data_IF_425148608048
#
_entry.id   IF_425148608048
#
_cell.length_a   1.000
_cell.length_b   1.000
_cell.length_c   1.000
_cell.angle_alpha   90.00
_cell.angle_beta   90.00
_cell.angle_gamma   90.00
#
_symmetry.space_group_name_H-M   'P 1'
#
loop_
_entity.id
_entity.type
_entity.pdbx_description
1 polymer ?
#
# COMPACT_ATOMS: atom_id res chain seq x y z
N UNK A 1 25.51 -17.53 -11.45
CA UNK A 1 26.58 -16.34 -11.21
C UNK A 1 25.73 -15.02 -11.15
N UNK A 2 24.86 -14.68 -10.12
CA UNK A 2 23.74 -13.53 -10.18
C UNK A 2 23.46 -12.87 -9.05
N UNK A 3 24.15 -13.42 -7.99
CA UNK A 3 24.59 -13.25 -6.32
C UNK A 3 24.88 -11.31 -6.37
N UNK A 4 25.46 -10.85 -7.46
CA UNK A 4 26.46 -9.38 -7.16
C UNK A 4 25.40 -8.34 -7.92
N UNK A 5 24.42 -8.59 -8.98
CA UNK A 5 23.33 -7.95 -9.09
C UNK A 5 22.24 -7.94 -8.69
N UNK A 6 21.59 -9.27 -8.16
CA UNK A 6 20.63 -9.16 -6.97
C UNK A 6 20.62 -7.97 -5.84
N UNK A 7 21.44 -8.11 -4.87
CA UNK A 7 21.77 -7.67 -3.75
C UNK A 7 21.66 -6.33 -3.59
N UNK A 8 22.35 -5.46 -4.63
CA UNK A 8 22.16 -4.21 -5.59
C UNK A 8 20.69 -3.88 -5.65
N UNK A 9 19.99 -4.87 -6.39
CA UNK A 9 18.31 -4.28 -6.38
C UNK A 9 17.71 -4.11 -5.70
N UNK A 10 18.59 -5.32 -4.91
CA UNK A 10 16.97 -5.36 -3.87
C UNK A 10 17.43 -4.00 -2.58
N UNK A 11 18.67 -3.62 -2.38
CA UNK A 11 19.32 -2.87 -1.45
C UNK A 11 18.57 -1.28 -1.85
N UNK A 12 18.85 -0.93 -3.56
CA UNK A 12 17.87 -0.07 -3.92
C UNK A 12 17.08 0.17 -3.46
N UNK A 13 16.33 -1.06 -4.18
CA UNK A 13 14.31 -1.14 -3.71
C UNK A 13 14.40 -0.79 -2.11
N UNK A 14 14.47 -1.45 -1.33
CA UNK A 14 15.07 -1.08 0.12
C UNK A 14 14.88 0.68 0.83
N UNK A 15 16.15 0.77 0.17
CA UNK A 15 16.03 2.05 0.70
C UNK A 15 15.24 3.21 -0.11
N UNK A 16 14.92 3.00 -1.08
CA UNK A 16 14.38 3.61 -2.12
C UNK A 16 12.77 3.92 -1.24
N UNK A 17 12.64 2.70 -1.34
CA UNK A 17 10.88 2.56 0.03
C UNK A 17 11.46 3.35 1.10
N UNK A 18 12.11 3.52 1.56
CA UNK A 18 12.36 4.54 3.23
C UNK A 18 12.40 5.92 2.98
N UNK A 19 13.07 6.28 1.78
CA UNK A 19 12.72 7.91 0.93
C UNK A 19 11.26 8.06 1.22
N UNK A 20 10.70 7.07 0.27
CA UNK A 20 9.36 7.18 -0.56
C UNK A 20 8.72 6.94 0.91
N UNK A 21 8.32 6.21 1.92
CA UNK A 21 7.76 6.23 2.95
C UNK A 21 8.07 7.71 4.13
N UNK A 22 9.29 8.26 3.83
CA UNK A 22 9.29 9.67 4.57
C UNK A 22 8.68 10.23 3.84
N UNK A 23 8.34 11.03 2.83
CA UNK A 23 7.90 12.04 2.46
C UNK A 23 6.41 11.45 1.69
N UNK A 24 5.94 10.38 2.13
CA UNK A 24 4.27 10.10 1.58
C UNK A 24 3.44 9.89 3.03
N UNK A 25 4.68 9.82 4.32
CA UNK A 25 3.73 8.98 5.62
C UNK A 25 2.80 10.39 5.95
N UNK A 26 2.99 11.68 6.21
CA UNK A 26 1.74 13.12 6.55
C UNK A 26 0.67 12.60 5.77
N UNK A 27 1.05 12.14 4.30
CA UNK A 27 -0.64 12.10 3.83
C UNK A 27 -1.23 10.84 4.20
N UNK A 28 -0.67 9.66 4.39
CA UNK A 28 -1.06 8.37 4.98
C UNK A 28 -2.12 8.60 6.21
N UNK A 29 -1.17 9.67 7.23
CA UNK A 29 -1.82 9.63 8.25
C UNK A 29 -3.35 10.45 8.30
N UNK A 30 -2.90 11.66 7.09
CA UNK A 30 -4.33 13.20 7.44
C UNK A 30 -5.58 12.21 6.65
N UNK A 31 -5.01 11.23 5.56
CA UNK A 31 -6.47 9.95 5.28
C UNK A 31 -7.07 9.12 6.09
N UNK A 32 -6.03 8.72 7.00
CA UNK A 32 -6.70 7.25 7.93
C UNK A 32 -7.29 8.19 8.95
N UNK A 33 -6.68 9.34 9.30
CA UNK A 33 -7.90 10.24 10.39
C UNK A 33 -9.28 10.87 9.45
N UNK A 34 -8.80 10.92 8.57
CA UNK A 34 -10.34 11.73 7.91
C UNK A 34 -11.19 10.41 7.86
N UNK A 35 -10.45 9.29 7.43
CA UNK A 35 -11.63 7.91 7.20
C UNK A 35 -11.92 7.53 8.89
N UNK A 36 -11.17 7.48 9.88
CA UNK A 36 -11.84 7.67 11.08
C UNK A 36 -12.98 8.42 11.32
N UNK A 37 -12.48 10.08 11.13
CA UNK A 37 -13.59 11.09 11.48
C UNK A 37 -14.91 10.77 10.89
N UNK A 38 -14.70 10.20 9.71
CA UNK A 38 -16.37 10.38 8.66
C UNK A 38 -17.02 9.05 9.69
N UNK A 39 -16.18 7.85 9.91
CA UNK A 39 -16.66 6.32 10.32
C UNK A 39 -17.64 7.11 11.81
N UNK A 40 -16.69 7.67 12.26
CA UNK A 40 -17.44 8.22 13.76
C UNK A 40 -18.37 9.45 13.66
N UNK A 41 -19.00 9.45 12.10
CA UNK A 41 -20.23 10.39 12.12
C UNK A 41 -19.75 12.09 12.73
N UNK A 42 -18.45 12.69 12.86
CA UNK A 42 -17.53 13.80 13.24
C UNK A 42 -17.79 14.63 11.91
N UNK A 43 -18.47 15.86 12.43
CA UNK A 43 -18.16 17.14 11.25
C UNK A 43 -16.55 17.41 10.96
N UNK A 44 -16.50 17.28 9.49
CA UNK A 44 -15.30 17.41 8.80
C UNK A 44 -14.88 19.03 8.83
N UNK A 45 -15.93 19.83 9.05
CA UNK A 45 -15.38 21.11 8.78
C UNK A 45 -14.62 21.96 10.24
N UNK A 46 -13.39 22.13 9.29
CA UNK A 46 -11.98 22.72 10.10
C UNK A 46 -11.14 21.42 10.25
N UNK A 47 -11.58 20.24 9.51
CA UNK A 47 -10.56 18.98 10.27
C UNK A 47 -9.11 19.33 9.77
N UNK A 48 -8.89 19.53 8.47
CA UNK A 48 -7.50 20.77 8.38
C UNK A 48 -6.83 21.47 9.30
N UNK A 49 -7.70 22.45 9.79
CA UNK A 49 -7.48 23.29 10.56
C UNK A 49 -6.71 22.79 12.10
N UNK A 50 -7.59 21.81 12.32
CA UNK A 50 -7.37 20.64 13.80
C UNK A 50 -6.28 20.04 13.86
N UNK A 51 -5.83 19.86 12.07
CA UNK A 51 -4.74 19.05 11.97
C UNK A 51 -3.27 19.89 12.02
N UNK A 52 -3.39 20.86 11.06
CA UNK A 52 -2.57 22.05 11.50
C UNK A 52 -2.27 22.79 12.38
N UNK A 53 -3.03 23.22 13.13
CA UNK A 53 -2.80 23.47 14.27
C UNK A 53 -2.68 22.59 15.66
N UNK A 54 -2.30 21.56 15.49
CA UNK A 54 -1.98 20.39 16.12
C UNK A 54 -0.38 20.39 16.26
N UNK A 55 0.34 19.39 16.93
CA UNK A 55 1.79 19.50 17.01
C UNK A 55 2.16 18.29 15.50
N UNK A 56 2.87 19.36 14.63
CA UNK A 56 3.21 18.77 13.44
C UNK A 56 4.40 17.52 13.31
N UNK A 57 4.51 17.36 14.52
CA UNK A 57 5.39 15.50 15.01
C UNK A 57 4.12 14.38 14.86
N UNK A 58 2.71 15.20 15.21
CA UNK A 58 1.78 14.02 15.21
C UNK A 58 1.73 13.96 13.61
N UNK A 59 1.69 13.82 12.66
CA UNK A 59 1.58 13.36 11.22
C UNK A 59 3.10 12.25 11.23
N UNK A 60 3.63 11.84 11.72
CA UNK A 60 4.46 11.15 11.92
C UNK A 60 4.68 10.19 12.74
N UNK A 61 3.33 10.07 13.78
CA UNK A 61 2.91 8.88 14.39
C UNK A 61 2.76 7.78 13.40
N UNK A 62 3.58 6.56 13.91
CA UNK A 62 3.55 5.52 13.67
C UNK A 62 4.34 5.05 12.68
N UNK A 63 5.37 6.02 11.78
CA UNK A 63 6.48 5.87 11.20
C UNK A 63 7.13 4.91 11.59
N UNK A 64 7.51 4.72 12.87
CA UNK A 64 8.97 4.28 12.90
C UNK A 64 8.48 2.07 12.73
N UNK A 65 7.10 1.77 13.04
CA UNK A 65 6.79 0.65 12.46
C UNK A 65 6.88 -0.10 10.94
N UNK A 66 6.35 1.12 10.16
CA UNK A 66 6.45 1.39 8.24
C UNK A 66 7.98 1.33 7.75
N UNK A 67 8.64 1.91 8.15
CA UNK A 67 10.14 1.79 8.51
C UNK A 67 11.01 0.53 8.59
N UNK A 68 10.88 -0.09 9.74
CA UNK A 68 10.99 -1.07 9.89
C UNK A 68 10.67 -2.34 8.70
N UNK A 69 9.35 -2.51 8.45
CA UNK A 69 8.86 -3.04 7.32
C UNK A 69 8.71 -3.24 6.30
N UNK A 70 9.55 -2.19 5.47
CA UNK A 70 9.19 -1.48 4.29
C UNK A 70 9.98 -2.77 3.17
N UNK A 71 11.05 -3.25 3.92
CA UNK A 71 12.42 -3.53 3.79
C UNK A 71 11.71 -5.07 3.13
N UNK A 72 11.39 -5.83 4.49
CA UNK A 72 10.95 -7.57 4.26
C UNK A 72 9.67 -7.52 3.34
N UNK A 73 9.09 -6.16 3.41
CA UNK A 73 7.25 -6.10 2.89
C UNK A 73 7.95 -6.44 1.22
N UNK A 74 8.79 -5.39 0.53
CA UNK A 74 8.80 -4.89 -0.04
C UNK A 74 10.04 -6.59 -1.44
N UNK A 75 10.82 -6.94 -0.54
CA UNK A 75 11.54 -8.02 -0.75
C UNK A 75 10.12 -9.30 -1.09
N UNK A 76 9.76 -9.73 0.04
CA UNK A 76 8.58 -10.62 -0.30
C UNK A 76 7.80 -10.42 -1.70
N UNK A 77 7.22 -9.38 -2.06
CA UNK A 77 6.30 -8.84 -3.01
C UNK A 77 7.37 -8.70 -4.52
N UNK A 78 8.64 -8.37 -4.31
CA UNK A 78 9.06 -8.29 -5.67
C UNK A 78 10.03 -9.94 -6.44
N UNK A 79 10.15 -10.42 -4.86
CA UNK A 79 11.03 -11.40 -5.03
C UNK A 79 9.64 -12.59 -5.38
N UNK A 80 8.62 -12.70 -4.72
CA UNK A 80 7.49 -13.60 -5.29
C UNK A 80 6.82 -13.40 -6.66
N UNK A 81 7.01 -12.00 -7.52
CA UNK A 81 6.61 -11.58 -8.24
C UNK A 81 7.69 -12.31 -9.40
N UNK A 82 9.12 -11.99 -9.23
CA UNK A 82 10.18 -12.45 -10.15
C UNK A 82 9.95 -13.86 -10.06
N UNK A 83 10.19 -14.67 -8.71
CA UNK A 83 10.10 -16.46 -8.92
C UNK A 83 8.34 -16.65 -9.71
N UNK A 84 7.58 -16.18 -9.81
CA UNK A 84 6.06 -16.80 -10.18
C UNK A 84 6.34 -16.40 -11.63
N UNK A 85 7.12 -15.25 -11.97
CA UNK A 85 7.51 -14.86 -13.54
C UNK A 85 8.16 -16.04 -14.05
N UNK A 86 9.70 -16.13 -13.48
CA UNK A 86 10.25 -17.19 -13.82
C UNK A 86 9.99 -18.51 -14.25
N UNK A 87 8.75 -18.69 -12.99
CA UNK A 87 8.04 -20.39 -13.21
C UNK A 87 7.57 -20.79 -14.69
N UNK A 88 6.51 -19.23 -14.48
CA UNK A 88 6.02 -19.21 -15.81
C UNK A 88 6.55 -19.26 -17.40
N UNK A 89 7.42 -18.81 -17.21
CA UNK A 89 8.74 -18.95 -18.40
C UNK A 89 9.07 -19.83 -18.71
N UNK A 90 9.28 -20.58 -17.64
CA UNK A 90 10.64 -22.31 -17.88
C UNK A 90 9.59 -23.12 -18.07
N UNK A 91 8.22 -22.71 -17.76
CA UNK A 91 7.16 -23.84 -18.17
C UNK A 91 6.14 -23.76 -19.13
N UNK A 92 6.89 -22.47 -20.47
CA UNK A 92 6.59 -21.83 -21.56
C UNK A 92 5.08 -21.76 -21.81
N UNK A 93 4.20 -21.09 -20.16
CA UNK A 93 2.93 -20.39 -20.49
C UNK A 93 3.12 -19.31 -20.78
N UNK A 94 2.97 -19.17 -21.93
CA UNK A 94 2.88 -17.57 -22.16
C UNK A 94 1.83 -16.98 -22.73
N UNK A 95 1.31 -16.43 -21.78
CA UNK A 95 -0.15 -15.89 -21.96
C UNK A 95 -0.29 -14.52 -21.71
N UNK A 96 -1.36 -13.84 -22.45
CA UNK A 96 -1.82 -12.30 -22.18
C UNK A 96 -1.93 -12.45 -20.52
N UNK A 97 -2.46 -13.12 -20.06
CA UNK A 97 -3.28 -13.30 -18.62
C UNK A 97 -1.95 -13.75 -17.45
N UNK A 98 -0.51 -14.16 -17.45
CA UNK A 98 0.04 -13.91 -16.44
C UNK A 98 0.16 -12.76 -15.80
N UNK A 99 -0.04 -11.40 -16.37
CA UNK A 99 0.36 -10.51 -15.36
C UNK A 99 -0.59 -10.74 -13.96
N UNK A 100 -1.91 -11.09 -14.09
CA UNK A 100 -2.92 -11.25 -13.01
C UNK A 100 -2.53 -12.40 -11.97
N UNK A 101 -1.76 -13.72 -12.70
CA UNK A 101 -1.43 -14.70 -12.03
C UNK A 101 0.23 -13.98 -10.53
N UNK A 102 0.90 -13.24 -11.32
CA UNK A 102 2.00 -12.73 -11.08
C UNK A 102 1.40 -11.49 -9.98
N UNK A 103 0.39 -10.70 -10.25
CA UNK A 103 0.07 -9.73 -9.39
C UNK A 103 -0.99 -10.32 -8.53
N UNK A 104 -1.42 -11.56 -8.49
CA UNK A 104 -2.46 -11.65 -7.62
C UNK A 104 -1.52 -13.10 -6.23
N UNK A 105 -0.57 -13.94 -6.94
CA UNK A 105 0.47 -14.28 -6.01
C UNK A 105 1.75 -13.27 -5.26
N UNK A 106 2.24 -12.39 -5.47
CA UNK A 106 2.90 -10.80 -5.25
C UNK A 106 2.14 -10.24 -3.98
N UNK A 107 0.71 -10.08 -4.22
CA UNK A 107 -0.43 -9.40 -3.80
C UNK A 107 -0.50 -10.41 -2.46
N UNK A 108 -0.74 -11.25 -2.46
CA UNK A 108 -0.84 -12.28 -1.73
C UNK A 108 0.25 -12.46 -0.59
N UNK A 109 1.69 -12.27 -0.90
CA UNK A 109 2.54 -13.47 -0.71
C UNK A 109 2.85 -11.50 0.39
N UNK A 110 2.58 -10.78 0.39
CA UNK A 110 2.98 -9.54 0.95
C UNK A 110 2.38 -9.24 1.73
N UNK A 111 0.86 -9.68 1.60
CA UNK A 111 -0.23 -9.29 2.59
C UNK A 111 0.07 -10.36 4.01
N UNK A 112 0.58 -11.02 4.12
CA UNK A 112 1.13 -11.52 5.44
C UNK A 112 2.01 -10.48 6.52
N UNK A 113 3.39 -10.50 5.35
CA UNK A 113 3.87 -9.03 6.31
C UNK A 113 3.20 -7.85 6.60
N UNK A 114 2.68 -7.14 5.66
CA UNK A 114 1.98 -5.67 5.24
C UNK A 114 0.62 -5.98 6.67
N UNK A 115 0.16 -7.11 6.71
CA UNK A 115 -1.08 -7.33 7.58
C UNK A 115 -0.78 -6.58 8.60
N UNK A 116 0.43 -7.23 9.20
CA UNK A 116 0.94 -6.92 10.95
C UNK A 116 1.79 -5.78 11.38
N UNK A 117 1.95 -5.32 10.02
CA UNK A 117 2.97 -4.08 10.48
C UNK A 117 2.00 -2.49 10.03
N UNK A 118 0.83 -2.89 9.38
CA UNK A 118 0.04 -2.28 9.59
C UNK A 118 -0.89 -1.58 10.50
N UNK A 119 -1.47 -2.75 11.56
CA UNK A 119 -2.12 -3.25 12.64
C UNK A 119 -1.28 -2.09 13.64
N UNK A 120 0.19 -2.67 13.30
CA UNK A 120 0.69 -1.50 14.31
C UNK A 120 0.87 0.01 14.43
N UNK A 121 0.84 -0.14 13.13
CA UNK A 121 1.01 1.85 12.64
C UNK A 121 -0.39 2.37 12.98
N UNK A 122 -1.76 1.79 12.43
CA UNK A 122 -3.08 1.98 12.58
C UNK A 122 -3.18 2.51 14.21
N UNK A 123 -3.02 1.74 14.79
CA UNK A 123 -2.84 1.57 16.35
C UNK A 123 -1.92 2.82 17.08
N UNK A 124 -0.67 3.09 16.78
CA UNK A 124 0.20 4.09 16.82
C UNK A 124 -0.81 4.99 16.41
N UNK A 125 -1.29 5.24 15.54
CA UNK A 125 -1.99 6.77 14.47
C UNK A 125 -2.79 7.30 15.61
N UNK A 126 -3.87 5.89 16.18
CA UNK A 126 -4.73 6.23 16.46
C UNK A 126 -5.02 6.35 18.52
N UNK A 127 -3.15 6.39 19.00
CA UNK A 127 -3.14 6.19 20.51
C UNK A 127 -3.60 4.80 20.94
N UNK A 128 -4.09 3.90 20.71
CA UNK A 128 -4.61 3.00 20.83
C UNK A 128 -3.13 2.00 21.60
N UNK A 129 -3.61 1.51 22.66
CA UNK A 129 -2.63 0.56 23.28
C UNK A 129 -2.55 -1.12 22.96
N UNK A 130 -1.72 -1.34 22.24
CA UNK A 130 -1.58 -2.60 21.78
C UNK A 130 -1.52 -3.87 22.41
N UNK A 131 -1.98 -5.06 22.79
CA UNK A 131 -1.28 -6.30 23.35
C UNK A 131 -1.01 -7.00 21.91
N UNK A 132 0.07 -7.78 22.80
CA UNK A 132 0.66 -9.01 21.44
C UNK A 132 -0.63 -10.45 21.16
N UNK A 133 -1.48 -10.44 21.65
CA UNK A 133 -2.97 -10.82 21.40
C UNK A 133 -3.29 -10.33 20.38
N UNK A 134 -3.53 -8.92 20.13
CA UNK A 134 -4.23 -8.09 18.79
C UNK A 134 -3.66 -8.34 17.33
N UNK A 135 -2.00 -8.95 17.99
CA UNK A 135 -1.06 -8.96 16.73
C UNK A 135 -1.03 -10.61 16.06
N UNK A 136 -1.45 -11.08 17.30
CA UNK A 136 -2.09 -12.61 16.79
C UNK A 136 -3.23 -13.34 16.04
N UNK A 137 -3.93 -11.75 16.28
CA UNK A 137 -5.43 -12.12 15.79
C UNK A 137 -5.35 -12.09 14.07
N UNK A 138 -4.52 -11.17 13.76
CA UNK A 138 -4.50 -11.32 12.04
C UNK A 138 -5.50 -9.87 11.67
N UNK A 139 -6.32 -8.97 12.78
CA UNK A 139 -7.60 -8.29 12.52
C UNK A 139 -7.09 -7.36 11.03
N UNK A 140 -8.36 -7.47 9.98
CA UNK A 140 -8.54 -6.76 9.19
C UNK A 140 -7.43 -7.76 7.87
N UNK A 141 -7.30 -8.81 7.99
CA UNK A 141 -6.37 -10.03 6.91
C UNK A 141 -7.04 -9.58 5.72
N UNK A 142 -8.77 -9.85 5.92
CA UNK A 142 -9.25 -10.21 4.22
C UNK A 142 -9.24 -8.79 3.81
N UNK A 143 -9.51 -8.14 3.88
CA UNK A 143 -9.60 -6.58 3.62
C UNK A 143 -8.29 -6.44 2.67
N UNK A 144 -7.33 -6.34 3.59
CA UNK A 144 -5.68 -6.18 3.44
C UNK A 144 -5.26 -6.52 2.44
N UNK A 145 -6.04 -8.18 2.13
CA UNK A 145 -5.53 -8.92 0.55
C UNK A 145 -6.51 -8.43 -0.26
N UNK A 146 -7.95 -8.68 -0.03
CA UNK A 146 -8.40 -7.92 -1.46
C UNK A 146 -7.32 -6.69 -2.23
N UNK A 147 -7.75 -6.13 -0.87
CA UNK A 147 -6.65 -4.33 -1.44
C UNK A 147 -5.53 -4.86 -2.17
N UNK A 148 -4.20 -5.41 -1.58
CA UNK A 148 -3.25 -5.83 -2.58
C UNK A 148 -3.26 -6.90 -3.47
N UNK A 149 -4.17 -7.30 -3.96
CA UNK A 149 -4.63 -8.08 -4.80
C UNK A 149 -5.06 -7.56 -6.12
N UNK A 150 -6.04 -6.65 -5.93
CA UNK A 150 -6.51 -5.57 -6.28
C UNK A 150 -5.55 -4.40 -7.33
N UNK A 151 -4.72 -3.84 -6.27
CA UNK A 151 -3.67 -3.07 -5.94
C UNK A 151 -2.85 -3.54 -7.46
N UNK A 152 -2.40 -4.77 -6.69
CA UNK A 152 -0.90 -5.35 -7.34
C UNK A 152 -1.58 -5.85 -8.67
N UNK A 153 -2.50 -6.21 -9.21
CA UNK A 153 -3.37 -6.22 -10.70
C UNK A 153 -2.97 -5.24 -11.82
N UNK A 154 -3.95 -4.68 -11.23
CA UNK A 154 -3.73 -3.24 -11.66
C UNK A 154 -2.64 -3.16 -12.21
N UNK A 155 -1.40 -2.18 -11.02
CA UNK A 155 -0.10 -2.22 -11.66
C UNK A 155 0.47 -3.09 -12.26
N UNK A 156 0.18 -4.40 -12.27
CA UNK A 156 0.64 -4.92 -12.98
C UNK A 156 0.33 -5.31 -14.57
N UNK A 157 -0.77 -5.01 -14.47
CA UNK A 157 -1.63 -4.41 -15.65
C UNK A 157 -0.74 -3.48 -16.73
N UNK A 158 -0.35 -2.45 -16.22
CA UNK A 158 -0.07 -1.17 -16.42
C UNK A 158 1.59 -1.33 -16.47
N UNK A 159 2.56 -2.07 -15.86
CA UNK A 159 3.89 -2.53 -16.15
C UNK A 159 3.90 -3.59 -17.10
N UNK A 160 2.95 -4.69 -17.06
CA UNK A 160 3.01 -5.36 -17.97
C UNK A 160 2.90 -4.95 -19.87
N UNK A 161 2.34 -3.96 -19.64
CA UNK A 161 1.98 -3.17 -21.30
C UNK A 161 3.10 -2.33 -21.21
N UNK A 162 3.93 -1.92 -20.41
CA UNK A 162 4.86 -1.07 -20.74
C UNK A 162 6.44 -1.22 -20.95
N UNK A 163 6.72 -2.84 -21.01
CA UNK A 163 7.91 -3.30 -21.08
C UNK A 163 9.11 -2.71 -22.35
N UNK A 164 7.86 -1.98 -23.39
CA UNK A 164 8.97 -1.67 -24.74
C UNK A 164 9.20 -0.29 -24.66
N UNK A 165 8.83 0.26 -23.74
CA UNK A 165 8.71 1.79 -23.86
C UNK A 165 9.80 2.36 -23.42
N UNK A 166 9.93 3.81 -23.25
CA UNK A 166 11.27 4.83 -22.35
C UNK A 166 10.98 5.06 -21.43
N UNK A 167 11.96 5.41 -20.56
CA UNK A 167 11.78 5.50 -19.10
C UNK A 167 10.91 6.07 -18.49
N UNK A 168 10.54 7.38 -19.04
CA UNK A 168 9.76 8.66 -18.59
C UNK A 168 8.42 7.70 -18.82
N UNK A 169 7.75 7.53 -20.17
CA UNK A 169 6.71 6.24 -19.87
C UNK A 169 6.43 5.31 -19.51
N UNK A 170 7.81 4.32 -19.13
CA UNK A 170 7.45 3.48 -17.96
C UNK A 170 7.28 3.82 -16.34
N UNK A 171 7.72 5.02 -16.36
CA UNK A 171 7.17 6.17 -14.99
C UNK A 171 5.79 6.56 -15.31
N UNK A 172 5.41 6.88 -16.27
CA UNK A 172 3.99 7.63 -16.28
C UNK A 172 2.86 6.27 -15.99
N UNK A 173 3.50 5.31 -16.96
CA UNK A 173 2.08 3.95 -16.73
C UNK A 173 2.53 3.24 -15.71
N UNK A 174 3.36 3.51 -15.19
CA UNK A 174 3.42 3.09 -13.30
C UNK A 174 2.58 4.02 -12.54
N UNK A 175 2.63 5.15 -12.74
CA UNK A 175 2.46 6.40 -12.04
C UNK A 175 1.05 5.86 -11.70
N UNK A 176 0.15 6.13 -13.35
CA UNK A 176 -1.06 6.07 -13.61
C UNK A 176 -1.72 4.70 -13.26
N UNK A 177 -1.02 3.50 -13.32
CA UNK A 177 -1.35 2.20 -12.26
C UNK A 177 -0.91 2.26 -11.01
N UNK A 178 -0.05 3.42 -10.71
CA UNK A 178 -0.59 3.49 -8.86
C UNK A 178 -1.52 4.30 -8.30
N UNK A 179 -1.81 4.87 -9.19
CA UNK A 179 -3.10 5.87 -8.79
C UNK A 179 -4.50 5.08 -9.29
N UNK A 180 -4.42 4.30 -10.17
CA UNK A 180 -5.85 3.61 -10.38
C UNK A 180 -5.87 2.79 -9.25
N UNK A 181 -4.66 2.09 -9.22
CA UNK A 181 -4.98 0.48 -8.61
C UNK A 181 -5.38 1.27 -6.79
N UNK A 182 -4.50 2.62 -7.08
CA UNK A 182 -5.05 2.87 -5.29
C UNK A 182 -6.74 3.57 -4.89
N UNK A 183 -7.39 3.78 -6.14
CA UNK A 183 -8.81 3.93 -6.52
C UNK A 183 -9.13 2.82 -6.80
N UNK A 184 -9.05 1.86 -7.10
CA UNK A 184 -9.78 0.53 -6.97
C UNK A 184 -9.79 -0.02 -5.96
N UNK A 185 -8.76 -0.21 -5.31
CA UNK A 185 -8.59 -0.81 -3.74
C UNK A 185 -8.96 -0.02 -2.73
N UNK A 186 -9.77 1.47 -3.37
CA UNK A 186 -10.11 1.79 -2.03
C UNK A 186 -10.90 1.84 -1.07
N UNK A 187 -12.43 0.66 -1.21
CA UNK A 187 -13.16 0.15 -0.57
C UNK A 187 -12.67 -0.83 0.32
N UNK A 188 -12.18 -1.60 -0.10
CA UNK A 188 -11.14 -2.59 0.61
C UNK A 188 -9.93 -2.02 1.61
N UNK A 189 -9.08 -1.00 1.53
CA UNK A 189 -8.40 0.16 2.52
C UNK A 189 -9.66 0.47 3.40
N UNK A 190 -10.73 1.32 2.71
CA UNK A 190 -11.49 1.58 4.30
C UNK A 190 -12.21 0.61 5.11
N UNK A 191 -12.61 -0.32 4.50
CA UNK A 191 -12.98 -1.32 5.43
C UNK A 191 -11.96 -1.96 5.97
N UNK A 192 -10.75 -2.01 5.90
CA UNK A 192 -9.19 -2.65 6.82
C UNK A 192 -8.94 -1.51 7.64
N UNK A 193 -9.02 -0.02 7.19
CA UNK A 193 -8.77 0.79 8.08
C UNK A 193 -10.01 1.05 9.46
N UNK A 194 -11.04 0.68 9.12
CA UNK A 194 -12.20 0.54 10.50
C UNK A 194 -12.04 -0.95 11.23
N UNK A 195 -11.78 -1.97 10.44
CA UNK A 195 -11.79 -3.25 11.28
C UNK A 195 -10.67 -2.97 11.91
N UNK A 196 -9.18 -2.33 11.86
CA UNK A 196 -7.78 -2.28 12.16
C UNK A 196 -7.91 -1.26 13.71
N UNK A 197 -8.64 -0.22 13.32
CA UNK A 197 -9.17 0.79 14.04
C UNK A 197 -9.79 0.24 15.48
N UNK A 198 -10.72 -0.84 15.74
CA UNK A 198 -11.81 -1.66 16.30
C UNK A 198 -12.85 -0.75 16.23
N UNK A 199 -13.30 -0.31 15.51
CA UNK A 199 -14.52 0.72 15.50
C UNK A 199 -15.75 -0.50 15.05
N UNK A 200 -15.24 -1.04 14.32
CA UNK A 200 -16.75 -2.15 13.62
C UNK A 200 -15.68 -3.29 13.49
N UNK A 201 -16.62 -4.18 14.38
CA UNK A 201 -15.97 -5.94 14.04
C UNK A 201 -16.71 -6.77 13.10
N UNK A 202 -17.58 -6.11 12.60
CA UNK A 202 -18.24 -6.54 11.17
C UNK A 202 -17.19 -7.33 10.75
N UNK A 203 -18.14 -8.65 9.88
CA UNK A 203 -17.13 -9.05 8.56
C UNK A 203 -17.18 -7.91 7.15
N UNK A 204 -15.76 -8.12 6.47
CA UNK A 204 -15.36 -7.42 5.35
C UNK A 204 -16.67 -6.80 4.47
N UNK A 205 -16.98 -7.88 4.35
CA UNK A 205 -18.31 -7.59 3.56
C UNK A 205 -19.62 -6.83 3.51
N UNK A 206 -19.73 -7.03 4.95
CA UNK A 206 -20.63 -6.56 5.71
C UNK A 206 -20.41 -4.85 5.95
N UNK A 207 -19.24 -4.87 5.87
CA UNK A 207 -19.03 -3.27 6.36
C UNK A 207 -18.98 -2.49 4.71
N UNK A 208 -18.55 -3.03 3.97
CA UNK A 208 -18.48 -2.62 2.70
C UNK A 208 -20.00 -3.18 1.82
N UNK A 209 -21.02 -3.65 2.30
CA UNK A 209 -21.94 -3.96 1.56
C UNK A 209 -23.65 -3.33 2.62
N UNK A 210 -23.15 -2.27 3.12
CA UNK A 210 -23.60 -1.86 4.86
C UNK A 210 -24.48 -0.98 3.66
N UNK A 211 -25.80 -1.04 3.23
CA UNK A 211 -26.75 0.17 2.79
C UNK A 211 -27.00 1.34 3.40
N UNK A 212 -26.53 1.53 4.57
CA UNK A 212 -26.90 3.38 5.57
C UNK A 212 -25.36 3.38 4.67
N UNK A 213 -24.72 3.06 4.14
CA UNK A 213 -23.18 3.78 4.23
C UNK A 213 -23.06 4.19 2.60
N UNK A 214 -23.02 5.51 2.96
CA UNK A 214 -22.75 6.28 1.73
C UNK A 214 -21.35 5.76 0.63
N UNK A 215 -21.59 5.99 -0.39
CA UNK A 215 -20.44 5.59 -1.87
C UNK A 215 -19.82 6.87 -1.04
N UNK A 216 -20.02 7.89 -1.01
CA UNK A 216 -18.92 8.96 -0.40
C UNK A 216 -18.16 8.39 0.94
N UNK A 217 -18.45 8.03 1.88
CA UNK A 217 -17.51 7.25 2.89
C UNK A 217 -16.85 6.12 2.57
N UNK A 218 -17.05 4.96 1.65
CA UNK A 218 -16.19 4.12 1.04
C UNK A 218 -14.77 4.94 0.57
N UNK A 219 -15.00 5.79 -0.26
CA UNK A 219 -14.38 6.58 -1.27
C UNK A 219 -13.81 7.61 -0.53
N UNK A 220 -14.20 7.81 1.18
CA UNK A 220 -13.35 8.85 2.13
C UNK A 220 -11.76 8.56 1.71
N UNK A 221 -10.76 9.48 1.33
CA UNK A 221 -9.44 9.81 1.18
C UNK A 221 -9.50 8.57 -0.30
N UNK A 222 -9.95 8.80 -0.90
CA UNK A 222 -9.61 8.26 -2.22
C UNK A 222 -8.43 9.02 -2.89
N UNK A 223 -8.77 10.01 -2.98
CA UNK A 223 -8.32 10.94 -4.07
C UNK A 223 -6.65 11.51 -3.45
N UNK A 224 -6.65 11.25 -1.83
CA UNK A 224 -5.47 11.63 -1.30
C UNK A 224 -4.70 10.31 -1.24
N UNK A 225 -5.35 9.24 -1.72
CA UNK A 225 -4.80 7.83 -1.75
C UNK A 225 -3.98 7.47 -3.45
N UNK A 226 -4.71 7.67 -4.26
CA UNK A 226 -4.68 8.07 -5.53
C UNK A 226 -3.05 8.95 -5.80
N UNK A 227 -2.98 10.09 -5.18
CA UNK A 227 -1.80 11.15 -5.07
C UNK A 227 -0.62 10.18 -4.38
N UNK A 228 -0.99 9.12 -3.30
CA UNK A 228 0.19 9.12 -2.76
C UNK A 228 0.36 7.65 -3.76
N UNK A 229 -0.07 7.10 -4.69
CA UNK A 229 -0.27 5.92 -5.57
C UNK A 229 0.46 6.67 -6.65
N UNK A 230 0.83 7.82 -6.83
CA UNK A 230 1.06 8.53 -8.18
C UNK A 230 3.00 9.10 -7.64
N UNK A 231 2.34 9.23 -6.49
CA UNK A 231 3.91 9.91 -6.17
C UNK A 231 4.77 8.65 -5.32
N UNK A 232 4.20 7.63 -4.80
CA UNK A 232 5.04 6.69 -4.37
C UNK A 232 6.00 5.97 -5.59
N UNK A 233 4.70 5.98 -6.31
CA UNK A 233 5.86 4.99 -7.78
C UNK A 233 6.68 6.22 -8.44
N UNK A 234 6.40 7.43 -8.30
CA UNK A 234 7.24 8.71 -8.88
C UNK A 234 8.88 8.60 -8.37
N UNK A 235 8.68 8.77 -6.44
CA UNK A 235 9.69 9.02 -6.35
C UNK A 235 10.17 8.17 -5.76
N UNK A 236 9.88 6.34 -5.82
CA UNK A 236 10.11 5.14 -5.50
C UNK A 236 11.22 5.27 -7.00
N UNK A 237 10.84 5.32 -8.43
CA UNK A 237 11.55 5.44 -9.62
C UNK A 237 13.00 6.09 -9.17
N UNK A 238 12.23 7.35 -8.81
CA UNK A 238 13.36 8.39 -9.21
C UNK A 238 14.29 8.07 -8.19
N UNK A 239 14.14 7.49 -7.00
CA UNK A 239 15.08 7.31 -5.63
C UNK A 239 16.17 5.93 -5.94
N UNK A 240 15.23 4.96 -6.70
CA UNK A 240 15.95 3.68 -7.35
C UNK A 240 16.82 3.92 -8.11
N UNK A 241 16.69 4.45 -8.99
CA UNK A 241 17.71 5.01 -10.28
C UNK A 241 19.06 5.84 -9.93
N UNK A 242 18.66 6.80 -8.75
CA UNK A 242 19.26 7.63 -8.09
C UNK A 242 20.79 6.94 -7.20
N UNK A 243 20.05 5.72 -6.83
CA UNK A 243 20.70 4.48 -5.29
C UNK A 243 21.41 3.73 -5.77
N UNK A 244 20.93 3.38 -6.96
CA UNK A 244 21.44 2.45 -7.95
C UNK A 244 22.81 3.00 -8.75
N UNK A 245 22.75 4.28 -9.30
CA UNK A 245 23.95 5.01 -9.70
C UNK A 245 24.99 5.24 -8.76
N UNK A 246 24.89 5.02 -7.88
CA UNK A 246 25.72 5.45 -6.54
C UNK A 246 25.96 4.07 -6.17
N UNK A 247 25.76 3.01 -5.99
CA UNK A 247 26.06 1.78 -6.03
C UNK A 247 26.74 0.58 -7.06
#
# INVERSE_FOLDING_TARGET
MTTNNDYKFLLSGGLAGLVEISLTHPLDYIKTKRQEFLHKNMSTNHFYQKIYNGNIRNLYKGISSRLIGIIPMRMIYWGSQGYTRDYLDRNKMKSKYNFFIIGTVGGSCQTIIDNQIEVVKVSKMLDKKLTLKDLSKFNGFLPTLYRNVIFANVLALFCFNSREYDNIEKFAYSAIGGALGSLFSQPFDYAKTITQSGLDNRSTLAIISDGNLSFNKLFAGGLSRAILGFCSMGIGFLSYDSILKLL
#
